data_IF_806922261241
#
_entry.id   IF_806922261241
#
_cell.length_a   1.000
_cell.length_b   1.000
_cell.length_c   1.000
_cell.angle_alpha   90.00
_cell.angle_beta   90.00
_cell.angle_gamma   90.00
#
_symmetry.space_group_name_H-M   'P 1'
#
loop_
_entity.id
_entity.type
_entity.pdbx_description
1 polymer ?
#
# COMPACT_ATOMS: atom_id res chain seq x y z
N UNK A 1 3.71 9.99 -2.88
CA UNK A 1 4.90 10.08 -3.87
C UNK A 1 5.87 9.96 -3.15
N UNK A 2 7.25 9.23 -2.95
CA UNK A 2 8.33 9.40 -2.48
C UNK A 2 9.47 9.91 -2.58
N UNK A 3 10.52 10.45 -2.28
CA UNK A 3 11.63 11.13 -3.18
C UNK A 3 12.91 9.77 -2.97
N UNK A 4 12.30 8.82 -2.84
CA UNK A 4 13.71 7.61 -2.99
C UNK A 4 12.70 6.66 -3.66
N UNK A 5 13.56 5.11 -2.85
CA UNK A 5 13.18 4.14 -3.68
C UNK A 5 11.62 3.41 -3.43
N UNK A 6 11.04 2.63 -4.06
CA UNK A 6 10.17 2.04 -4.05
C UNK A 6 9.88 0.71 -2.58
N UNK A 7 10.05 0.98 -1.38
CA UNK A 7 10.37 -0.03 -0.80
C UNK A 7 9.20 -0.81 0.00
N UNK A 8 8.85 -1.54 0.77
CA UNK A 8 8.48 -2.37 1.73
C UNK A 8 7.55 -0.74 2.72
N UNK A 9 8.82 -0.47 3.55
CA UNK A 9 8.71 0.53 4.42
C UNK A 9 7.44 1.43 3.70
N UNK A 10 8.03 2.06 2.29
CA UNK A 10 7.66 3.35 1.53
C UNK A 10 5.81 2.77 1.19
N UNK A 11 6.20 1.73 1.33
CA UNK A 11 4.32 1.32 1.07
C UNK A 11 3.54 1.51 2.20
N UNK A 12 4.05 0.87 3.14
CA UNK A 12 3.56 0.75 4.48
C UNK A 12 3.31 1.76 5.09
N UNK A 13 4.34 3.01 5.22
CA UNK A 13 4.14 4.19 5.60
C UNK A 13 3.20 5.03 4.46
N UNK A 14 3.26 4.58 3.46
CA UNK A 14 2.00 5.73 2.31
C UNK A 14 0.85 4.87 2.76
N UNK A 15 0.30 3.90 3.12
CA UNK A 15 -0.48 3.25 3.92
C UNK A 15 -1.30 3.67 5.54
N UNK A 16 -0.15 3.94 6.38
CA UNK A 16 -0.10 4.05 7.46
C UNK A 16 -0.84 5.72 7.13
N UNK A 17 0.19 6.77 6.17
CA UNK A 17 -0.27 7.99 5.71
C UNK A 17 -1.86 8.71 5.75
N UNK A 18 -2.45 7.34 4.82
CA UNK A 18 -3.58 7.21 4.45
C UNK A 18 -4.49 7.46 5.08
N UNK A 19 -4.67 6.41 6.13
CA UNK A 19 -5.38 5.91 7.04
C UNK A 19 -5.51 6.94 8.51
N UNK A 20 -4.42 7.34 8.76
CA UNK A 20 -4.87 8.59 9.54
C UNK A 20 -4.89 10.17 9.25
N UNK A 21 -4.93 9.78 7.70
CA UNK A 21 -5.37 11.49 7.47
C UNK A 21 -6.59 11.48 6.74
N UNK A 22 -7.09 10.16 6.30
CA UNK A 22 -8.13 10.09 5.22
C UNK A 22 -9.16 9.07 5.76
N UNK A 23 -8.70 7.31 5.81
CA UNK A 23 -9.18 6.51 5.89
C UNK A 23 -10.04 6.30 7.40
N UNK A 24 -9.48 6.73 8.51
CA UNK A 24 -10.03 6.71 9.70
C UNK A 24 -11.35 7.73 10.06
N UNK A 25 -11.23 8.94 8.50
CA UNK A 25 -12.41 10.21 8.46
C UNK A 25 -13.36 9.28 8.11
N UNK A 26 -13.26 8.55 6.63
CA UNK A 26 -13.94 7.70 5.99
C UNK A 26 -15.49 6.85 6.73
N UNK A 27 -14.33 5.91 7.16
CA UNK A 27 -14.54 4.61 7.66
C UNK A 27 -13.96 4.29 9.70
N UNK A 28 -14.99 5.35 10.49
CA UNK A 28 -14.85 5.89 11.72
C UNK A 28 -15.14 4.23 12.57
N UNK A 29 -16.05 3.56 12.17
CA UNK A 29 -16.35 1.81 12.65
C UNK A 29 -15.65 1.07 12.25
N UNK A 30 -14.66 1.19 11.55
CA UNK A 30 -14.01 0.06 10.41
C UNK A 30 -13.02 -0.90 11.78
N UNK A 31 -13.47 -2.15 11.96
CA UNK A 31 -12.93 -2.81 12.31
C UNK A 31 -11.89 -4.36 11.72
N UNK A 32 -11.50 -3.87 10.28
CA UNK A 32 -10.79 -4.62 9.17
C UNK A 32 -10.60 -3.36 8.09
N UNK A 33 -9.80 -3.75 7.46
CA UNK A 33 -9.17 -3.10 6.24
C UNK A 33 -8.96 -4.30 4.84
N UNK A 34 -9.56 -4.68 3.89
CA UNK A 34 -9.22 -5.25 2.96
C UNK A 34 -8.24 -4.35 2.00
N UNK A 35 -7.29 -4.86 1.70
CA UNK A 35 -5.92 -4.73 1.05
C UNK A 35 -5.77 -5.71 -0.67
N UNK A 36 -5.98 -4.58 -1.16
CA UNK A 36 -6.30 -5.82 -2.95
C UNK A 36 -4.48 -5.44 -3.76
N UNK A 37 -3.94 -6.47 -3.25
CA UNK A 37 -2.54 -6.49 -3.65
C UNK A 37 -2.10 -6.37 -5.50
N UNK A 38 -1.24 -6.43 -5.97
CA UNK A 38 -0.56 -6.60 -7.42
C UNK A 38 0.63 -7.48 -7.15
N UNK A 39 1.35 -7.37 -5.70
CA UNK A 39 2.02 -8.32 -5.53
C UNK A 39 3.36 -8.07 -6.09
N UNK A 40 3.89 -6.68 -6.82
CA UNK A 40 4.80 -6.21 -7.26
C UNK A 40 6.38 -6.18 -5.76
N UNK A 41 7.44 -5.30 -6.32
CA UNK A 41 8.22 -5.26 -5.51
C UNK A 41 8.37 -4.96 -3.81
N UNK A 42 7.77 -3.98 -3.41
CA UNK A 42 7.25 -3.41 -2.20
C UNK A 42 6.13 -3.47 -1.63
N UNK A 43 5.20 -4.95 -2.23
CA UNK A 43 4.18 -5.49 -1.52
C UNK A 43 4.04 -6.99 -2.01
N UNK A 44 4.81 -7.52 -1.78
CA UNK A 44 5.19 -8.78 -2.62
C UNK A 44 4.95 -9.99 -1.48
N UNK A 45 3.54 -10.47 -1.87
CA UNK A 45 3.12 -11.94 -1.05
C UNK A 45 3.85 -12.86 -0.58
N UNK A 46 5.12 -12.72 -0.83
CA UNK A 46 6.18 -14.15 -0.64
C UNK A 46 7.16 -13.39 0.23
N UNK A 47 7.44 -12.01 0.29
CA UNK A 47 8.27 -10.89 0.97
C UNK A 47 7.82 -11.08 2.21
N UNK A 48 8.69 -11.82 3.56
CA UNK A 48 8.05 -11.73 5.22
C UNK A 48 8.50 -10.07 5.43
N UNK A 49 9.29 -9.63 4.90
CA UNK A 49 10.03 -7.81 5.35
C UNK A 49 8.88 -7.07 4.51
N UNK A 50 8.11 -7.44 3.69
CA UNK A 50 6.51 -6.56 3.52
C UNK A 50 5.50 -6.99 5.00
N UNK A 51 5.24 -8.19 4.98
CA UNK A 51 4.48 -8.40 6.24
C UNK A 51 4.81 -8.43 7.49
N UNK A 52 6.12 -7.69 7.83
CA UNK A 52 6.71 -7.23 9.21
C UNK A 52 6.37 -6.05 9.49
N UNK A 53 6.65 -5.46 8.28
CA UNK A 53 6.56 -4.02 7.59
C UNK A 53 4.78 -3.79 8.20
N UNK A 54 3.80 -4.08 7.66
CA UNK A 54 2.61 -4.28 7.65
C UNK A 54 2.53 -4.48 8.48
N UNK A 55 2.68 -5.61 9.22
CA UNK A 55 2.27 -6.03 10.76
C UNK A 55 3.19 -4.61 12.10
N UNK A 56 3.79 -3.96 11.79
CA UNK A 56 4.08 -2.52 12.35
C UNK A 56 2.92 -1.51 12.22
N UNK A 57 2.36 -1.31 10.86
CA UNK A 57 0.68 -0.16 10.84
C UNK A 57 -0.31 -1.01 10.59
N UNK A 58 -0.03 -2.69 11.44
CA UNK A 58 -1.36 -2.91 11.92
C UNK A 58 -1.65 -2.76 13.29
N UNK A 59 -0.21 -2.87 14.07
CA UNK A 59 0.07 -2.71 15.54
C UNK A 59 -0.41 -1.21 16.05
N UNK A 60 0.32 -0.49 14.69
CA UNK A 60 -0.29 1.23 15.18
C UNK A 60 -1.68 2.02 14.41
N UNK A 61 -1.63 1.14 13.90
CA UNK A 61 -3.72 1.35 13.71
C UNK A 61 -4.61 0.58 14.74
N UNK A 62 -3.83 -0.31 15.06
CA UNK A 62 -4.70 -0.89 15.86
C UNK A 62 -6.16 -1.62 15.24
N UNK A 63 -5.93 -1.88 13.91
CA UNK A 63 -7.53 -2.51 12.97
C UNK A 63 -6.47 -3.68 11.96
N UNK A 64 -7.11 -5.02 12.23
CA UNK A 64 -6.73 -5.50 11.21
C UNK A 64 -6.75 -5.55 9.82
N UNK A 65 -5.63 -5.98 8.97
CA UNK A 65 -5.69 -6.14 7.90
C UNK A 65 -5.73 -7.33 6.81
N UNK A 66 -6.49 -7.40 6.26
CA UNK A 66 -6.71 -8.92 5.12
C UNK A 66 -5.93 -8.14 4.00
N UNK A 67 -4.49 -9.02 3.24
CA UNK A 67 -4.56 -8.56 2.15
C UNK A 67 -4.42 -9.85 1.17
N UNK A 68 -5.35 -8.98 0.03
CA UNK A 68 -5.53 -10.31 -1.31
C UNK A 68 -4.62 -10.28 -2.17
N UNK A 69 -3.45 -11.19 -2.74
CA UNK A 69 -3.17 -10.82 -3.83
C UNK A 69 -3.91 -11.14 -5.23
N UNK A 70 -3.65 -10.50 -5.79
CA UNK A 70 -3.70 -10.74 -7.77
C UNK A 70 -2.74 -11.47 -8.00
N UNK A 71 -3.10 -12.49 -8.64
CA UNK A 71 -2.56 -13.92 -9.22
C UNK A 71 -1.18 -12.87 -10.08
N UNK A 72 -0.09 -13.71 -10.87
CA UNK A 72 0.87 -13.24 -11.93
C UNK A 72 -0.20 -12.74 -13.21
N UNK A 73 0.07 -11.88 -13.59
CA UNK A 73 -1.03 -11.51 -15.03
C UNK A 73 -2.42 -11.15 -14.71
N UNK A 74 -2.66 -11.05 -13.87
CA UNK A 74 -3.88 -10.18 -13.47
C UNK A 74 -4.30 -9.40 -12.70
N UNK A 75 -3.55 -7.96 -13.90
CA UNK A 75 -3.31 -6.74 -13.61
C UNK A 75 -4.51 -5.79 -13.97
N UNK A 76 -4.96 -6.79 -14.80
CA UNK A 76 -6.28 -6.27 -15.56
C UNK A 76 -7.76 -5.89 -14.74
N UNK A 77 -7.35 -6.92 -13.51
CA UNK A 77 -8.32 -6.70 -12.59
C UNK A 77 -8.32 -6.02 -11.60
N UNK A 78 -7.12 -5.64 -11.20
CA UNK A 78 -6.75 -4.22 -10.40
C UNK A 78 -7.59 -2.79 -11.14
N UNK A 79 -8.46 -2.52 -9.91
CA UNK A 79 -9.50 -1.25 -10.39
C UNK A 79 -8.69 0.32 -10.15
N UNK A 80 -7.46 0.09 -9.47
CA UNK A 80 -6.30 1.66 -10.08
C UNK A 80 -5.97 1.88 -11.12
N UNK A 81 -5.28 0.48 -11.65
CA UNK A 81 -4.67 0.49 -13.32
C UNK A 81 -5.81 1.14 -13.97
N UNK A 82 -7.30 0.54 -14.33
CA UNK A 82 -8.10 0.87 -15.50
C UNK A 82 -8.96 2.04 -15.04
N UNK A 83 -9.31 2.22 -13.38
CA UNK A 83 -9.94 3.32 -13.25
C UNK A 83 -9.63 5.00 -12.24
N UNK A 84 -8.09 4.53 -12.31
CA UNK A 84 -7.41 5.86 -11.79
C UNK A 84 -6.35 6.16 -12.92
N UNK A 85 -5.55 5.14 -13.09
CA UNK A 85 -4.04 5.84 -13.25
C UNK A 85 -4.58 6.37 -15.45
N UNK A 86 -5.72 5.92 -15.87
CA UNK A 86 -6.14 6.70 -17.06
C UNK A 86 -6.08 8.16 -17.20
N UNK A 87 -6.83 8.36 -15.92
CA UNK A 87 -7.06 10.09 -15.87
C UNK A 87 -5.74 10.73 -15.39
N UNK A 88 -4.72 10.43 -14.85
CA UNK A 88 -3.89 10.68 -13.74
C UNK A 88 -2.48 10.84 -15.24
N UNK A 89 -2.56 9.78 -16.50
CA UNK A 89 -1.92 9.97 -17.51
C UNK A 89 -2.40 11.19 -18.40
N UNK A 90 -4.29 11.60 -18.35
CA UNK A 90 -4.49 12.40 -19.28
C UNK A 90 -4.05 13.95 -18.79
N UNK A 91 -4.13 13.99 -17.71
CA UNK A 91 -3.21 15.52 -16.94
C UNK A 91 -2.15 15.63 -17.08
N UNK A 92 -1.56 14.57 -17.07
CA UNK A 92 -0.12 14.54 -17.03
C UNK A 92 0.53 14.48 -18.99
N UNK A 93 -0.34 14.21 -19.67
CA UNK A 93 -0.17 13.70 -21.61
C UNK A 93 0.89 15.59 -21.81
N UNK A 94 1.66 15.25 -22.40
CA UNK A 94 2.07 16.53 -23.47
C UNK A 94 2.89 17.67 -22.19
N UNK A 95 2.61 16.94 -20.81
CA UNK A 95 3.28 18.47 -19.93
C UNK A 95 5.00 17.64 -19.70
N UNK A 96 5.62 19.00 -18.91
CA UNK A 96 6.81 18.61 -18.45
C UNK A 96 6.60 18.42 -17.37
N UNK A 97 7.84 17.24 -16.56
CA UNK A 97 8.06 17.05 -15.45
C UNK A 97 9.53 17.40 -14.40
N UNK A 98 9.43 18.88 -15.08
CA UNK A 98 10.75 19.69 -14.09
C UNK A 98 10.90 19.61 -13.10
N UNK A 99 10.01 19.50 -12.49
CA UNK A 99 10.00 19.79 -10.68
C UNK A 99 8.83 18.64 -9.87
N UNK A 100 9.15 18.42 -9.01
CA UNK A 100 8.19 16.94 -8.12
C UNK A 100 6.69 18.37 -7.74
N UNK A 101 7.26 19.28 -7.90
CA UNK A 101 6.09 20.10 -7.15
C UNK A 101 4.97 20.71 -8.83
N UNK A 102 5.62 20.21 -9.66
CA UNK A 102 4.58 20.16 -11.14
C UNK A 102 4.62 19.13 -11.62
N UNK A 103 4.93 17.50 -11.32
CA UNK A 103 4.08 16.35 -11.05
C UNK A 103 2.86 16.02 -10.06
N UNK A 104 3.21 16.51 -8.71
CA UNK A 104 1.80 16.85 -7.88
C UNK A 104 1.15 17.45 -8.16
N UNK A 105 1.67 18.77 -8.56
CA UNK A 105 0.17 19.61 -9.29
C UNK A 105 -0.54 19.02 -10.10
N UNK A 106 0.20 18.43 -11.16
CA UNK A 106 -0.95 17.85 -12.46
C UNK A 106 -1.27 16.94 -11.57
N UNK A 107 -1.05 15.77 -11.15
CA UNK A 107 -1.66 14.95 -10.69
C UNK A 107 -2.61 15.07 -9.78
N UNK A 108 -2.54 15.92 -8.95
CA UNK A 108 -4.27 16.37 -8.01
C UNK A 108 -5.26 17.02 -8.80
N UNK A 109 -4.67 17.60 -10.47
CA UNK A 109 -5.95 17.60 -11.41
C UNK A 109 -6.77 16.64 -11.65
N UNK A 110 -6.10 15.44 -11.40
CA UNK A 110 -6.96 14.43 -12.55
C UNK A 110 -8.51 14.10 -11.37
N UNK A 111 -9.78 14.74 -12.33
CA UNK A 111 -10.78 14.31 -11.71
C UNK A 111 -11.63 13.85 -12.13
N UNK A 112 -12.85 13.54 -12.14
CA UNK A 112 -14.04 12.88 -13.15
C UNK A 112 -15.33 13.36 -12.69
N UNK A 113 -15.86 13.82 -13.58
CA UNK A 113 -17.99 14.29 -13.44
C UNK A 113 -18.68 13.57 -12.06
N UNK A 114 -17.61 12.24 -12.31
CA UNK A 114 -18.42 11.45 -11.28
C UNK A 114 -18.02 11.23 -9.84
N UNK A 115 -17.57 12.25 -9.41
CA UNK A 115 -16.94 12.17 -8.42
C UNK A 115 -15.15 11.98 -7.79
N UNK A 116 -14.48 11.26 -8.78
CA UNK A 116 -13.37 10.72 -8.29
C UNK A 116 -12.13 12.20 -7.72
N UNK A 117 -11.83 12.14 -7.46
CA UNK A 117 -10.57 13.18 -6.83
C UNK A 117 -9.54 12.79 -6.62
N UNK A 118 -7.91 13.37 -7.10
CA UNK A 118 -6.84 12.77 -6.65
C UNK A 118 -6.77 13.66 -6.00
N UNK A 119 -6.02 12.55 -4.70
CA UNK A 119 -4.56 13.35 -3.68
C UNK A 119 -3.52 12.62 -3.87
N UNK A 120 -2.37 13.78 -3.70
CA UNK A 120 -1.25 13.03 -3.71
C UNK A 120 -0.43 13.72 -2.10
N UNK A 121 0.26 13.19 -1.59
CA UNK A 121 1.36 13.30 -0.43
C UNK A 121 2.28 13.35 -0.89
N UNK A 122 3.47 14.19 -0.73
CA UNK A 122 5.03 13.34 -0.44
C UNK A 122 5.42 13.05 0.27
N UNK A 123 6.12 12.17 0.98
CA UNK A 123 6.74 11.41 1.75
C UNK A 123 8.32 11.99 1.44
N UNK A 124 8.64 13.02 2.19
CA UNK A 124 9.82 12.96 2.93
C UNK A 124 10.97 12.30 3.44
N UNK A 125 11.02 11.25 3.28
CA UNK A 125 11.75 10.46 3.83
C UNK A 125 12.49 9.52 2.63
N UNK A 126 13.90 9.00 3.04
CA UNK A 126 14.85 8.63 2.86
C UNK A 126 14.71 6.88 2.91
N UNK A 127 14.40 5.95 1.91
CA UNK A 127 14.58 4.63 2.27
C UNK A 127 15.35 3.78 1.39
N UNK A 128 15.85 3.20 2.08
CA UNK A 128 17.13 2.16 1.88
C UNK A 128 16.86 1.20 1.35
N UNK A 129 17.38 -0.04 0.27
CA UNK A 129 17.42 -1.12 0.24
C UNK A 129 18.33 -2.10 0.29
N UNK A 130 17.56 -3.22 -0.11
CA UNK A 130 18.59 -4.21 0.28
C UNK A 130 18.36 -4.83 1.94
N UNK A 131 17.33 -4.55 2.80
CA UNK A 131 16.57 -4.82 3.97
C UNK A 131 15.84 -6.12 3.38
N UNK A 132 16.18 -7.12 3.87
CA UNK A 132 16.07 -8.78 4.06
C UNK A 132 15.06 -8.94 5.27
N UNK A 133 14.65 -9.90 5.20
CA UNK A 133 13.72 -10.73 6.77
C UNK A 133 14.81 -11.33 7.13
N UNK A 134 14.99 -11.14 8.47
CA UNK A 134 16.32 -12.15 9.25
C UNK A 134 15.26 -13.17 9.36
N UNK A 135 16.09 -14.23 10.10
CA UNK A 135 15.17 -15.95 10.65
C UNK A 135 14.45 -15.25 11.68
N UNK A 136 14.71 -14.61 12.58
CA UNK A 136 13.57 -14.07 13.78
C UNK A 136 12.22 -13.47 13.28
N UNK A 137 12.34 -12.69 12.12
CA UNK A 137 11.68 -11.66 11.24
C UNK A 137 10.66 -12.66 10.84
N UNK A 138 11.39 -13.95 10.23
CA UNK A 138 10.40 -14.99 9.58
C UNK A 138 9.48 -16.11 10.31
N UNK A 139 10.30 -16.24 11.72
CA UNK A 139 9.91 -16.88 12.72
C UNK A 139 8.46 -16.50 13.33
N UNK A 140 8.50 -14.83 13.71
CA UNK A 140 7.64 -14.07 14.38
C UNK A 140 6.12 -14.00 13.39
N UNK A 141 6.77 -14.15 11.42
CA UNK A 141 5.67 -13.80 11.18
C UNK A 141 4.94 -15.05 10.95
N UNK A 142 5.81 -16.12 11.01
CA UNK A 142 4.62 -17.31 11.07
C UNK A 142 3.75 -17.57 11.79
N UNK A 143 4.05 -17.23 13.59
CA UNK A 143 3.20 -17.10 14.82
C UNK A 143 1.87 -15.70 14.86
N UNK A 144 2.27 -14.55 13.82
CA UNK A 144 1.49 -13.93 13.81
C UNK A 144 0.77 -13.62 12.87
N UNK A 145 0.64 -13.78 11.55
CA UNK A 145 0.11 -13.86 10.26
C UNK A 145 -0.76 -15.46 9.94
N UNK A 146 -2.04 -14.95 9.87
CA UNK A 146 -2.99 -15.76 9.79
C UNK A 146 -3.06 -16.32 8.12
N UNK A 147 -2.32 -17.31 7.21
CA UNK A 147 -2.82 -17.67 6.12
C UNK A 147 -3.97 -17.99 5.83
N UNK A 148 -4.66 -17.90 4.62
CA UNK A 148 -5.93 -17.80 4.32
C UNK A 148 -5.91 -19.71 3.82
N UNK A 149 -7.39 -20.04 3.68
CA UNK A 149 -7.38 -21.85 3.60
C UNK A 149 -7.60 -21.76 1.98
N UNK A 150 -7.62 -20.86 1.62
CA UNK A 150 -7.82 -20.62 -0.07
C UNK A 150 -6.83 -19.54 -0.52
N UNK A 151 -5.92 -20.36 -1.45
CA UNK A 151 -4.74 -19.47 -1.99
C UNK A 151 -3.83 -19.20 -0.80
N UNK A 152 -3.15 -19.87 0.07
CA UNK A 152 -2.60 -19.29 1.85
C UNK A 152 -1.31 -18.85 1.31
N UNK A 153 -1.17 -19.16 -0.15
CA UNK A 153 0.74 -18.11 -0.61
C UNK A 153 0.11 -16.85 -0.99
N UNK A 154 -1.02 -16.35 -1.23
CA UNK A 154 -1.23 -15.00 -1.90
C UNK A 154 -2.23 -14.19 -0.90
N UNK A 155 -3.23 -14.72 -0.05
CA UNK A 155 -3.82 -14.42 0.83
C UNK A 155 -3.63 -14.56 2.30
N UNK A 156 -3.59 -13.05 3.08
CA UNK A 156 -2.81 -13.30 4.71
C UNK A 156 -3.65 -12.64 5.44
N UNK A 157 -3.90 -12.68 6.45
CA UNK A 157 -4.67 -11.64 7.82
C UNK A 157 -3.62 -11.79 8.45
N UNK A 158 -3.32 -10.47 9.12
CA UNK A 158 -2.81 -9.75 9.87
C UNK A 158 -3.94 -8.86 10.88
N UNK A 159 -3.19 -9.48 12.48
CA UNK A 159 -4.42 -8.82 13.49
C UNK A 159 -3.32 -8.08 14.35
N UNK A 160 -3.95 -7.10 15.02
CA UNK A 160 -3.01 -6.50 15.47
C UNK A 160 -2.53 -6.92 17.09
N UNK A 161 -0.89 -7.41 17.47
CA UNK A 161 -0.58 -7.71 18.47
C UNK A 161 -0.50 -6.73 19.88
N UNK A 162 -1.58 -6.55 19.84
CA UNK A 162 -1.85 -6.05 21.37
C UNK A 162 -1.51 -6.66 22.45
N UNK A 163 -0.22 -6.00 23.15
CA UNK A 163 0.42 -6.42 24.31
C UNK A 163 0.92 -8.00 24.63
N UNK A 164 1.86 -8.23 23.97
CA UNK A 164 2.75 -9.34 25.10
C UNK A 164 3.78 -8.38 25.70
#
# INVERSE_FOLDING_TARGET
>A
MGLSRDTTQFACDSLLWYWNRIGKQCYPDASSILMLCDGGGSNSASKYIFKNDLQAVVDSIGIEIQVAHYPSYCSKYNLIERRFFCHVSRVCTGMLFDTLETAVNLMRQATTSTGLKTTVNVIKRIYETGRNATDQIKDDIRETVHFADILPKWNDTLTPQTGQ
#
